data_IF_796323097585
#
_entry.id   IF_796323097585
#
_cell.length_a   1.000
_cell.length_b   1.000
_cell.length_c   1.000
_cell.angle_alpha   90.00
_cell.angle_beta   90.00
_cell.angle_gamma   90.00
#
_symmetry.space_group_name_H-M   'P 1'
#
loop_
_entity.id
_entity.type
_entity.pdbx_description
1 polymer ?
#
# COMPACT_ATOMS: atom_id res chain seq x y z
N UNK A 1 2.45 5.01 -0.20
CA UNK A 1 1.05 4.61 -0.46
C UNK A 1 0.11 5.19 -0.92
N UNK A 2 -1.23 4.84 -1.50
CA UNK A 2 -2.53 6.30 -2.25
C UNK A 2 -3.89 5.46 -1.28
N UNK A 3 -4.65 6.85 -0.96
CA UNK A 3 -5.84 6.11 -0.61
C UNK A 3 -7.37 6.87 -1.14
N UNK A 4 -8.21 6.54 -0.99
CA UNK A 4 -9.52 6.88 -1.58
C UNK A 4 -10.09 8.16 -1.20
N UNK A 5 -9.70 8.05 0.25
CA UNK A 5 -10.26 9.18 1.42
C UNK A 5 -8.89 9.16 2.00
N UNK A 6 -9.12 10.24 3.36
CA UNK A 6 -8.73 10.84 4.12
C UNK A 6 -9.68 11.12 5.89
N UNK A 7 -8.02 10.92 7.29
CA UNK A 7 -8.57 11.32 7.74
C UNK A 7 -7.45 11.88 8.65
N UNK A 8 -8.28 12.84 9.78
CA UNK A 8 -7.16 13.88 10.80
C UNK A 8 -7.14 12.78 12.20
N UNK A 9 -6.27 12.15 12.11
CA UNK A 9 -5.83 11.93 13.79
C UNK A 9 -5.94 13.02 14.91
N UNK A 10 -7.26 13.20 15.59
CA UNK A 10 -7.25 14.26 16.91
C UNK A 10 -5.99 14.46 17.54
N UNK A 11 -5.04 13.22 17.71
CA UNK A 11 -4.50 13.05 18.89
C UNK A 11 -2.68 13.72 18.32
N UNK A 12 -2.47 13.83 17.48
CA UNK A 12 -1.03 14.07 16.29
C UNK A 12 -1.66 15.05 15.12
N UNK A 13 -3.13 15.31 15.01
CA UNK A 13 -3.01 16.12 13.80
C UNK A 13 -2.46 15.84 12.66
N UNK A 14 -2.02 14.83 12.24
CA UNK A 14 -1.40 13.94 10.95
C UNK A 14 -2.43 13.50 9.64
N UNK A 15 -2.79 13.95 8.73
CA UNK A 15 -3.35 12.68 7.55
C UNK A 15 -3.03 11.75 7.47
N UNK A 16 -4.24 10.58 8.11
CA UNK A 16 -3.69 9.35 7.83
C UNK A 16 -4.77 8.97 6.34
N UNK A 17 -4.81 7.89 5.52
CA UNK A 17 -5.44 6.97 4.73
C UNK A 17 -6.70 6.60 5.20
N UNK A 18 -7.70 6.82 4.39
CA UNK A 18 -8.60 6.08 5.31
C UNK A 18 -9.90 5.67 3.91
N UNK A 19 -10.45 4.29 3.47
CA UNK A 19 -11.69 3.79 2.72
C UNK A 19 -10.40 3.21 1.72
N UNK A 20 -10.47 3.19 0.27
CA UNK A 20 -10.11 1.75 -0.24
C UNK A 20 -7.94 1.93 -0.34
N UNK A 21 -7.24 1.55 -0.05
CA UNK A 21 -5.99 1.59 -0.34
C UNK A 21 -5.06 0.54 -1.22
N UNK A 22 -4.24 1.55 -1.74
CA UNK A 22 -3.41 1.21 -2.91
C UNK A 22 -2.38 1.55 -2.70
N UNK A 23 -0.90 0.50 -3.45
CA UNK A 23 0.38 0.17 -3.59
C UNK A 23 0.21 1.56 -4.28
N UNK A 24 1.27 2.63 -3.75
CA UNK A 24 1.96 3.91 -4.52
C UNK A 24 3.63 4.16 -4.40
N UNK A 25 4.43 3.81 -5.60
CA UNK A 25 5.67 4.29 -5.10
C UNK A 25 6.19 6.18 -5.11
N UNK A 26 6.94 6.45 -5.09
CA UNK A 26 6.98 7.94 -4.95
C UNK A 26 7.60 8.14 -6.35
N UNK A 27 7.47 9.41 -7.15
CA UNK A 27 8.14 9.55 -8.47
C UNK A 27 6.53 8.73 -9.52
N UNK A 28 5.62 7.96 -9.54
CA UNK A 28 4.95 7.42 -9.94
C UNK A 28 3.49 8.30 -10.06
N UNK A 29 2.84 8.69 -10.98
CA UNK A 29 1.14 8.96 -11.34
C UNK A 29 0.54 7.71 -11.17
N UNK A 30 0.50 6.32 -10.84
CA UNK A 30 -0.22 5.75 -10.65
C UNK A 30 -0.16 4.55 -9.73
N UNK A 31 -0.65 3.97 -9.50
CA UNK A 31 -0.90 2.68 -8.27
C UNK A 31 0.16 1.70 -8.82
N UNK A 32 0.39 0.55 -8.05
CA UNK A 32 0.95 -0.44 -8.11
C UNK A 32 0.27 -1.56 -9.26
N UNK A 33 -1.20 -1.69 -8.98
CA UNK A 33 -2.31 -2.25 -9.56
C UNK A 33 -2.42 -1.48 -11.26
N UNK A 34 -1.74 -0.39 -11.40
CA UNK A 34 -2.43 0.45 -12.58
C UNK A 34 -3.53 1.36 -12.04
N UNK A 35 -4.12 2.16 -11.29
CA UNK A 35 -4.51 2.61 -11.71
C UNK A 35 -4.21 4.42 -11.73
N UNK A 36 -4.35 4.84 -12.13
CA UNK A 36 -3.99 6.46 -12.52
C UNK A 36 -4.44 7.26 -11.27
N UNK A 37 -3.47 7.55 -10.59
CA UNK A 37 -4.00 8.71 -9.28
C UNK A 37 -5.05 9.74 -9.22
N UNK A 38 -5.15 10.56 -10.42
CA UNK A 38 -5.74 11.43 -10.78
C UNK A 38 -7.22 10.87 -11.17
N UNK A 39 -6.99 9.78 -12.20
CA UNK A 39 -8.57 9.50 -12.79
C UNK A 39 -8.89 8.97 -11.91
N UNK A 40 -8.33 8.18 -10.73
CA UNK A 40 -9.21 7.50 -9.81
C UNK A 40 -9.47 8.64 -8.52
N UNK A 41 -9.07 9.69 -8.64
CA UNK A 41 -8.97 10.68 -7.40
C UNK A 41 -8.07 10.02 -6.07
N UNK A 42 -7.42 9.53 -6.07
CA UNK A 42 -6.36 8.75 -4.93
C UNK A 42 -5.52 9.97 -4.73
N UNK A 43 -5.87 10.08 -3.37
CA UNK A 43 -4.41 10.74 -2.29
C UNK A 43 -2.93 9.91 -1.88
N UNK A 44 -2.42 11.02 -1.84
CA UNK A 44 -1.04 9.99 -1.50
C UNK A 44 -0.39 10.30 -0.14
N UNK A 45 0.19 9.44 0.31
CA UNK A 45 0.61 9.48 1.84
C UNK A 45 1.71 8.44 2.26
N UNK A 46 2.89 9.49 1.79
CA UNK A 46 4.45 9.05 1.85
C UNK A 46 5.19 8.85 3.27
N UNK A 47 4.51 9.37 3.83
CA UNK A 47 4.03 9.30 5.39
C UNK A 47 3.94 8.02 6.15
N UNK A 48 3.09 7.47 5.80
CA UNK A 48 2.45 5.67 6.44
C UNK A 48 2.97 4.72 5.00
N UNK A 49 3.46 3.99 6.47
CA UNK A 49 3.78 2.78 5.12
C UNK A 49 2.86 1.60 4.94
N UNK A 50 3.25 1.14 4.30
CA UNK A 50 2.16 -0.35 2.83
C UNK A 50 2.40 -1.15 4.60
N UNK A 51 3.24 -1.27 5.83
CA UNK A 51 3.08 -2.63 6.38
C UNK A 51 1.70 -1.65 7.35
N UNK A 52 1.70 -0.33 7.58
CA UNK A 52 1.01 -0.11 8.87
C UNK A 52 -0.55 -0.10 8.43
N UNK A 53 -1.02 -0.41 7.22
CA UNK A 53 -2.37 -0.11 6.64
C UNK A 53 -2.43 -1.78 6.57
N UNK A 54 -2.02 -2.66 6.56
CA UNK A 54 -2.27 -3.73 6.32
C UNK A 54 -2.92 -4.31 7.89
N UNK A 55 -4.22 -5.14 7.43
CA UNK A 55 -5.33 -5.54 8.59
C UNK A 55 -4.49 -6.54 9.29
N UNK A 56 -3.72 -6.86 9.18
CA UNK A 56 -2.26 -8.05 10.26
C UNK A 56 -1.41 -7.27 11.18
N UNK A 57 -1.28 -5.98 10.80
CA UNK A 57 -0.54 -4.78 11.68
C UNK A 57 -0.76 -3.64 11.96
N UNK A 58 -2.52 -3.26 11.62
CA UNK A 58 -3.46 -2.44 12.27
C UNK A 58 -3.36 -1.14 13.14
N UNK A 59 -2.46 -0.36 12.78
CA UNK A 59 -1.84 0.69 13.28
C UNK A 59 -2.14 1.70 13.13
N UNK A 60 -2.43 1.89 11.94
CA UNK A 60 -3.64 3.08 11.25
C UNK A 60 -4.49 2.52 10.08
N UNK A 61 -5.31 1.79 10.34
CA UNK A 61 -6.35 1.07 9.64
C UNK A 61 -7.59 1.05 10.48
N UNK A 62 -7.94 2.14 11.37
CA UNK A 62 -9.21 2.31 11.96
C UNK A 62 -10.58 3.02 10.94
N UNK A 63 -9.76 3.70 9.97
CA UNK A 63 -10.23 4.44 8.97
C UNK A 63 -10.34 3.51 7.45
N UNK A 64 -9.55 2.73 7.30
CA UNK A 64 -8.88 1.99 6.30
C UNK A 64 -10.23 0.60 6.15
N UNK A 65 -11.12 1.33 5.32
CA UNK A 65 -11.90 -0.19 5.02
C UNK A 65 -11.78 -1.33 4.03
N UNK A 66 -10.67 -1.29 2.89
CA UNK A 66 -10.12 -2.39 1.94
C UNK A 66 -8.71 -1.98 1.47
N UNK A 67 -7.95 -2.57 1.47
CA UNK A 67 -6.89 -3.05 1.06
C UNK A 67 -6.42 -3.51 -0.26
N UNK A 68 -6.34 -2.62 -1.08
CA UNK A 68 -6.43 -3.39 -2.97
C UNK A 68 -5.84 -5.18 -2.69
N UNK A 69 -6.22 -5.97 -3.22
CA UNK A 69 -6.09 -7.16 -3.18
C UNK A 69 -4.81 -7.40 -3.80
N UNK A 70 -4.41 -6.97 -4.94
CA UNK A 70 -3.55 -6.72 -6.07
C UNK A 70 -2.31 -6.32 -5.20
N UNK A 71 -2.75 -4.91 -5.01
CA UNK A 71 -1.48 -4.45 -4.48
C UNK A 71 -1.27 -4.49 -2.95
N UNK A 72 -1.67 -5.53 -2.32
CA UNK A 72 -1.33 -6.69 -1.36
C UNK A 72 -0.58 -8.09 -1.91
N UNK A 73 -1.11 -8.10 -2.69
CA UNK A 73 -0.47 -9.85 -3.43
C UNK A 73 1.33 -8.88 -3.77
N UNK A 74 1.55 -7.77 -4.21
CA UNK A 74 2.87 -7.45 -5.02
C UNK A 74 3.37 -6.88 -4.13
N UNK A 75 2.17 -6.04 -2.82
CA UNK A 75 3.52 -5.57 -1.78
C UNK A 75 3.38 -6.03 -0.49
N UNK A 76 2.60 -6.98 0.21
CA UNK A 76 2.26 -7.75 1.56
C UNK A 76 3.12 -9.00 1.49
N UNK A 77 3.91 -9.43 0.30
CA UNK A 77 4.93 -10.31 0.29
C UNK A 77 5.93 -10.47 0.75
N UNK A 78 6.49 -10.09 1.44
CA UNK A 78 7.50 -10.47 2.31
C UNK A 78 7.52 -11.62 2.98
N UNK A 79 6.79 -13.06 2.42
CA UNK A 79 6.79 -14.47 2.09
C UNK A 79 7.48 -14.81 1.75
N UNK A 80 9.18 -14.36 2.05
CA UNK A 80 10.52 -15.41 1.45
C UNK A 80 11.65 -14.28 1.30
N UNK A 81 12.36 -14.32 2.25
CA UNK A 81 13.88 -14.43 1.96
C UNK A 81 13.89 -14.95 1.38
N UNK A 82 13.16 -15.84 0.63
CA UNK A 82 14.21 -17.05 -0.56
C UNK A 82 14.14 -16.40 -1.65
N UNK A 83 14.54 -15.42 -2.67
CA UNK A 83 14.30 -15.30 -3.81
C UNK A 83 14.45 -16.59 -4.64
N UNK A 84 13.67 -16.59 -5.62
CA UNK A 84 13.32 -18.20 -6.04
C UNK A 84 15.13 -17.71 -7.22
N UNK A 85 15.70 -18.94 -6.47
CA UNK A 85 16.84 -19.24 -7.52
C UNK A 85 16.49 -20.49 -8.61
N UNK A 86 16.93 -19.59 -9.90
CA UNK A 86 17.33 -20.72 -10.82
C UNK A 86 18.43 -20.89 -10.33
N UNK A 87 18.47 -22.16 -9.91
CA UNK A 87 19.95 -23.19 -10.42
C UNK A 87 19.60 -24.33 -11.10
N UNK A 88 20.51 -23.87 -12.86
CA UNK A 88 20.50 -24.66 -13.95
C UNK A 88 22.02 -25.43 -13.46
N UNK A 89 21.98 -26.10 -13.15
CA UNK A 89 23.03 -26.98 -13.16
C UNK A 89 23.18 -27.84 -14.41
N UNK A 90 24.25 -27.49 -15.49
CA UNK A 90 23.77 -28.19 -17.04
C UNK A 90 24.46 -28.90 -16.47
N UNK A 91 25.09 -30.66 -17.21
CA UNK A 91 25.60 -31.50 -16.88
C UNK A 91 27.00 -31.81 -16.89
#
# INVERSE_FOLDING_TARGET
MAAADQWIDPDDGVRYPAGEVHGWQPGRNETVCGLSLHRSRLRRFPHVTWADVQPESGRHAEEVREVCRRCRAALGGRRDERGWTRVNPRP
#
